data_IF_750390263787
#
_entry.id   IF_750390263787
#
_cell.length_a   1.000
_cell.length_b   1.000
_cell.length_c   1.000
_cell.angle_alpha   90.00
_cell.angle_beta   90.00
_cell.angle_gamma   90.00
#
_symmetry.space_group_name_H-M   'P 1'
#
loop_
_entity.id
_entity.type
_entity.pdbx_description
1 polymer ?
#
# COMPACT_ATOMS: atom_id res chain seq x y z
N UNK A 1 -14.36 -35.86 -29.05
CA UNK A 1 -14.83 -35.98 -27.75
C UNK A 1 -13.46 -35.11 -27.24
N UNK A 2 -13.74 -33.61 -26.60
CA UNK A 2 -12.50 -33.13 -26.76
C UNK A 2 -12.98 -32.77 -24.84
N UNK A 3 -12.14 -33.06 -24.28
CA UNK A 3 -11.69 -32.82 -22.72
C UNK A 3 -11.19 -31.44 -22.41
N UNK A 4 -12.11 -30.33 -22.04
CA UNK A 4 -11.68 -29.29 -21.82
C UNK A 4 -10.51 -28.70 -20.50
N UNK A 5 -9.37 -28.70 -20.76
CA UNK A 5 -8.81 -28.57 -19.77
C UNK A 5 -9.32 -27.43 -19.02
N UNK A 6 -10.02 -27.53 -17.67
CA UNK A 6 -10.05 -26.17 -17.16
C UNK A 6 -9.36 -25.91 -15.98
N UNK A 7 -8.68 -24.95 -16.74
CA UNK A 7 -7.54 -24.16 -15.93
C UNK A 7 -7.59 -23.98 -14.86
N UNK A 8 -6.69 -24.05 -13.83
CA UNK A 8 -7.57 -24.38 -12.19
C UNK A 8 -7.49 -22.73 -11.44
N UNK A 9 -8.79 -22.38 -11.42
CA UNK A 9 -9.01 -21.61 -9.94
C UNK A 9 -7.58 -20.79 -9.77
N UNK A 10 -7.41 -20.03 -10.58
CA UNK A 10 -7.03 -18.67 -10.31
C UNK A 10 -8.05 -17.42 -9.98
N UNK A 11 -9.24 -17.56 -9.53
CA UNK A 11 -10.13 -16.50 -10.03
C UNK A 11 -11.25 -16.44 -8.50
N UNK A 12 -10.41 -16.82 -7.87
CA UNK A 12 -10.98 -16.59 -6.45
C UNK A 12 -10.82 -15.39 -5.58
N UNK A 13 -9.65 -15.13 -5.85
CA UNK A 13 -9.38 -13.77 -5.28
C UNK A 13 -9.61 -12.55 -5.80
N UNK A 14 -10.35 -12.30 -7.01
CA UNK A 14 -10.46 -10.92 -8.00
C UNK A 14 -11.97 -10.76 -7.43
N UNK A 15 -13.05 -11.30 -6.86
CA UNK A 15 -14.31 -10.67 -6.27
C UNK A 15 -14.08 -10.90 -5.11
N UNK A 16 -14.25 -9.26 -4.69
CA UNK A 16 -14.50 -9.08 -3.23
C UNK A 16 -13.16 -7.84 -2.99
N UNK A 17 -13.56 -6.67 -1.78
CA UNK A 17 -13.27 -5.88 -1.46
C UNK A 17 -11.13 -5.93 -1.31
N UNK A 18 -10.41 -7.45 -1.50
CA UNK A 18 -9.24 -6.95 -1.79
C UNK A 18 -9.02 -6.63 -3.14
N UNK A 19 -10.18 -7.02 -4.00
CA UNK A 19 -9.65 -6.50 -5.24
C UNK A 19 -9.43 -4.51 -5.10
N UNK A 20 -9.87 -3.88 -4.16
CA UNK A 20 -10.67 -2.48 -4.23
C UNK A 20 -8.75 -2.35 -3.58
N UNK A 21 -8.58 -3.07 -2.32
CA UNK A 21 -7.08 -2.82 -1.65
C UNK A 21 -6.16 -2.91 -2.99
N UNK A 22 -5.98 -3.75 -3.34
CA UNK A 22 -4.95 -3.77 -4.73
C UNK A 22 -5.16 -2.62 -5.88
N UNK A 23 -6.20 -2.30 -6.29
CA UNK A 23 -6.37 -0.97 -6.19
C UNK A 23 -6.21 0.29 -5.93
N UNK A 24 -6.36 0.63 -4.93
CA UNK A 24 -6.20 1.98 -4.32
C UNK A 24 -4.36 1.61 -3.99
N UNK A 25 -3.80 0.62 -3.62
CA UNK A 25 -2.19 0.53 -3.34
C UNK A 25 -1.84 0.81 -4.70
N UNK A 26 -2.29 0.32 -5.53
CA UNK A 26 -1.61 0.17 -6.99
C UNK A 26 -1.19 1.97 -7.71
N UNK A 27 -2.51 2.60 -6.91
CA UNK A 27 -3.13 3.61 -7.54
C UNK A 27 -2.30 4.75 -6.90
N UNK A 28 -2.04 4.80 -5.40
CA UNK A 28 -0.73 5.27 -4.37
C UNK A 28 0.70 4.81 -5.13
N UNK A 29 0.68 3.44 -5.21
CA UNK A 29 2.28 3.01 -6.13
C UNK A 29 2.76 4.23 -7.37
N UNK A 30 1.30 3.96 -8.16
CA UNK A 30 2.07 5.53 -9.76
C UNK A 30 1.64 6.55 -9.24
N UNK A 31 0.90 7.56 -8.04
CA UNK A 31 0.78 8.54 -7.20
C UNK A 31 2.42 8.94 -6.75
N UNK A 32 3.29 8.02 -5.70
CA UNK A 32 3.93 8.25 -5.17
C UNK A 32 5.25 7.91 -6.05
N UNK A 33 5.40 7.19 -7.18
CA UNK A 33 6.34 6.97 -7.45
C UNK A 33 6.60 8.11 -8.92
N UNK A 34 5.85 8.40 -9.70
CA UNK A 34 5.48 9.43 -9.98
C UNK A 34 6.14 10.79 -9.64
N UNK A 35 5.87 11.15 -8.49
CA UNK A 35 5.67 11.97 -7.79
C UNK A 35 6.98 12.38 -7.98
N UNK A 36 7.57 10.95 -7.10
CA UNK A 36 9.13 10.99 -6.33
C UNK A 36 10.14 11.19 -7.52
N UNK A 37 9.77 10.23 -8.73
CA UNK A 37 10.53 10.43 -10.12
C UNK A 37 10.35 11.51 -10.96
N UNK A 38 9.64 12.62 -10.82
CA UNK A 38 9.60 14.00 -11.09
C UNK A 38 10.39 14.61 -9.89
N UNK A 39 10.30 14.57 -8.74
CA UNK A 39 11.01 15.75 -7.76
C UNK A 39 12.65 15.41 -7.43
N UNK A 40 13.37 14.15 -7.75
CA UNK A 40 14.24 13.11 -7.96
C UNK A 40 15.07 14.29 -8.90
N UNK A 41 14.22 14.07 -10.03
CA UNK A 41 15.08 14.20 -11.42
C UNK A 41 15.06 15.47 -11.94
N UNK A 42 14.17 16.50 -11.34
CA UNK A 42 14.10 17.82 -11.40
C UNK A 42 14.94 19.05 -10.23
N UNK A 43 14.74 18.27 -8.89
CA UNK A 43 14.91 19.27 -7.72
C UNK A 43 14.96 18.33 -6.56
N UNK A 44 16.29 17.72 -6.39
CA UNK A 44 16.43 16.85 -5.65
C UNK A 44 17.43 17.51 -4.07
N UNK A 45 17.82 18.90 -4.66
CA UNK A 45 18.47 19.64 -3.65
C UNK A 45 17.73 20.59 -3.13
N UNK A 46 16.43 20.52 -3.04
CA UNK A 46 15.25 21.53 -2.40
C UNK A 46 14.71 20.80 -1.01
N UNK A 47 14.79 19.50 -1.46
CA UNK A 47 14.03 18.43 0.14
C UNK A 47 14.28 17.19 -0.46
N UNK A 48 15.42 16.80 -0.51
CA UNK A 48 16.00 15.64 0.20
C UNK A 48 15.20 14.68 0.80
N UNK A 49 15.24 14.44 2.10
CA UNK A 49 14.38 13.71 3.08
C UNK A 49 12.75 13.91 2.58
N UNK A 50 11.84 14.75 2.20
CA UNK A 50 10.57 14.26 1.28
C UNK A 50 10.86 13.54 0.65
N UNK A 51 11.46 13.82 -0.63
CA UNK A 51 11.62 13.15 -1.72
C UNK A 51 12.01 11.45 -1.34
N UNK A 52 13.23 11.25 -0.77
CA UNK A 52 13.30 10.07 -0.38
C UNK A 52 12.28 8.98 0.45
N UNK A 53 11.41 9.93 1.70
CA UNK A 53 10.48 9.24 2.39
C UNK A 53 9.42 8.65 1.22
N UNK A 54 9.09 9.88 0.29
CA UNK A 54 8.22 9.19 -0.56
C UNK A 54 8.23 8.33 -1.69
N UNK A 55 10.02 7.69 -1.81
CA UNK A 55 10.81 6.93 -2.60
C UNK A 55 9.83 6.03 -2.10
N UNK A 56 10.45 5.43 -0.43
CA UNK A 56 10.48 4.43 0.05
C UNK A 56 8.76 3.82 0.08
N UNK A 57 8.32 5.03 0.52
CA UNK A 57 6.53 5.02 0.54
C UNK A 57 6.33 4.16 -0.37
N UNK A 58 6.52 4.39 -2.04
CA UNK A 58 6.46 3.58 -3.07
C UNK A 58 6.76 2.29 -2.88
N UNK A 59 7.78 2.10 -3.03
CA UNK A 59 8.37 0.95 -2.23
C UNK A 59 7.51 0.01 -1.63
N UNK A 60 7.09 0.71 -0.74
CA UNK A 60 6.64 -0.57 0.55
C UNK A 60 5.13 -0.52 -0.04
N UNK A 61 4.52 -0.06 -0.90
CA UNK A 61 2.88 0.30 -0.89
C UNK A 61 3.37 -0.66 -2.40
N UNK A 62 3.98 -0.97 -3.16
CA UNK A 62 4.43 -2.00 -4.24
C UNK A 62 4.64 -3.15 -4.11
N UNK A 63 5.36 -3.36 -2.54
CA UNK A 63 5.50 -4.48 -1.87
C UNK A 63 4.59 -5.11 -1.12
N UNK A 64 3.32 -4.32 -0.83
CA UNK A 64 2.02 -4.79 -0.30
C UNK A 64 1.03 -4.87 -1.14
N UNK A 65 1.18 -4.71 -2.41
CA UNK A 65 0.58 -4.80 -4.11
C UNK A 65 0.57 -6.18 -4.11
N UNK A 66 2.35 -6.47 -4.37
CA UNK A 66 2.64 -7.49 -5.24
C UNK A 66 2.35 -9.00 -3.86
N UNK A 67 2.54 -8.61 -2.25
CA UNK A 67 1.99 -9.67 -1.62
C UNK A 67 0.41 -10.04 -1.81
N UNK A 68 -0.37 -8.92 -1.73
CA UNK A 68 -1.56 -8.70 -2.01
C UNK A 68 -2.35 -9.71 -3.36
N UNK A 69 -1.48 -9.48 -4.39
CA UNK A 69 -1.34 -10.16 -5.48
C UNK A 69 -1.60 -11.53 -5.81
N UNK A 70 0.00 -11.98 -5.21
CA UNK A 70 0.64 -13.25 -5.48
C UNK A 70 -0.20 -14.01 -4.62
N UNK A 71 -1.26 -13.74 -3.28
CA UNK A 71 -1.65 -14.39 -2.39
C UNK A 71 -1.10 -15.85 -1.63
N UNK A 72 -1.44 -16.09 -0.91
CA UNK A 72 -0.92 -17.20 0.33
C UNK A 72 -0.77 -16.78 1.72
N UNK A 73 -0.44 -17.82 2.66
CA UNK A 73 -0.22 -17.29 3.85
C UNK A 73 0.96 -16.61 4.16
N UNK A 74 2.19 -16.89 3.57
CA UNK A 74 3.46 -16.52 3.38
C UNK A 74 3.34 -15.01 3.11
N UNK A 75 2.64 -14.60 1.90
CA UNK A 75 2.18 -13.27 1.31
C UNK A 75 1.49 -12.70 2.03
N UNK A 76 0.72 -12.87 2.95
CA UNK A 76 -0.33 -12.51 3.86
C UNK A 76 0.44 -11.85 4.96
N UNK A 77 1.53 -12.54 6.06
CA UNK A 77 2.08 -12.11 7.07
C UNK A 77 3.33 -11.37 6.71
N UNK A 78 3.68 -11.43 5.39
CA UNK A 78 4.04 -10.25 4.52
C UNK A 78 4.02 -8.92 4.89
N UNK A 79 2.78 -9.13 3.89
CA UNK A 79 1.75 -8.03 3.74
C UNK A 79 1.16 -7.44 4.90
N UNK A 80 1.01 -8.23 6.30
CA UNK A 80 1.07 -7.34 7.14
C UNK A 80 1.93 -6.68 7.84
N UNK A 81 3.06 -7.22 7.92
CA UNK A 81 4.67 -6.41 8.28
C UNK A 81 5.06 -5.15 7.93
N UNK A 82 4.62 -5.13 6.13
CA UNK A 82 4.71 -3.89 5.44
C UNK A 82 3.37 -3.19 5.67
N UNK A 83 2.63 -3.28 6.15
CA UNK A 83 1.14 -2.26 6.21
C UNK A 83 1.04 -1.97 7.48
N UNK A 84 2.36 -2.87 8.97
CA UNK A 84 2.43 -2.21 9.98
C UNK A 84 3.41 -1.19 9.74
N UNK A 85 4.75 -1.23 8.88
CA UNK A 85 5.75 -0.32 8.24
C UNK A 85 5.28 0.37 7.29
N UNK A 86 4.27 0.53 6.94
CA UNK A 86 3.30 1.96 6.47
C UNK A 86 2.76 2.71 7.41
N UNK A 87 2.00 1.78 8.28
CA UNK A 87 1.28 3.10 9.73
C UNK A 87 2.54 3.47 10.50
N UNK A 88 3.28 2.30 10.64
CA UNK A 88 4.42 3.43 11.47
C UNK A 88 5.03 4.83 10.58
N UNK A 89 5.49 4.38 9.20
CA UNK A 89 6.00 5.48 8.82
C UNK A 89 5.03 6.81 8.83
N UNK A 90 3.67 6.84 8.59
CA UNK A 90 2.86 7.69 8.57
C UNK A 90 2.95 7.94 9.57
N UNK A 91 3.35 7.56 10.53
CA UNK A 91 2.83 8.07 12.00
C UNK A 91 3.88 8.75 12.71
N UNK A 92 5.01 8.33 12.28
CA UNK A 92 6.39 8.81 12.42
C UNK A 92 6.31 10.42 11.84
N UNK A 93 6.31 10.00 10.32
CA UNK A 93 6.48 10.91 9.83
C UNK A 93 5.67 12.05 9.77
N UNK A 94 4.14 11.96 9.85
CA UNK A 94 3.19 12.66 10.00
C UNK A 94 3.36 13.62 11.40
N UNK A 95 3.85 13.04 12.47
CA UNK A 95 4.35 12.98 13.42
C UNK A 95 5.46 14.86 13.74
N UNK A 96 6.53 14.17 12.68
CA UNK A 96 7.46 15.23 12.57
C UNK A 96 7.41 16.39 11.75
N UNK A 97 6.68 16.36 10.40
CA UNK A 97 6.07 17.12 10.03
C UNK A 97 5.45 18.35 10.80
N UNK A 98 4.65 17.71 12.01
CA UNK A 98 3.91 18.64 12.96
C UNK A 98 4.99 19.16 13.65
N UNK A 99 6.10 18.48 14.33
CA UNK A 99 7.41 18.92 15.53
C UNK A 99 8.13 19.73 14.51
N UNK A 100 8.23 19.67 13.19
CA UNK A 100 9.66 20.23 12.84
C UNK A 100 9.03 20.51 11.20
N UNK A 101 8.08 21.53 11.06
CA UNK A 101 7.68 21.81 9.81
C UNK A 101 8.91 22.24 8.75
N UNK A 102 9.81 22.99 9.05
CA UNK A 102 11.13 23.68 8.76
C UNK A 102 11.88 22.79 8.51
N UNK A 103 12.28 21.42 8.43
CA UNK A 103 12.74 20.24 8.01
C UNK A 103 12.07 19.30 6.66
N UNK A 104 10.87 19.84 6.21
CA UNK A 104 10.06 19.56 5.40
C UNK A 104 9.65 20.63 4.39
N UNK A 105 10.61 21.08 3.63
CA UNK A 105 10.26 22.30 2.88
C UNK A 105 8.91 21.54 1.64
N UNK A 106 8.68 20.50 1.45
CA UNK A 106 7.82 19.83 0.64
C UNK A 106 7.28 18.72 1.43
N UNK A 107 5.56 18.57 1.12
CA UNK A 107 4.89 17.77 1.59
C UNK A 107 5.20 16.85 1.18
N UNK A 108 5.47 15.36 1.87
CA UNK A 108 5.67 13.77 1.40
C UNK A 108 3.91 12.92 1.45
N UNK A 109 3.82 12.10 0.97
CA UNK A 109 2.45 11.03 1.14
C UNK A 109 2.24 11.27 2.57
N UNK A 110 2.87 10.93 3.41
CA UNK A 110 2.81 10.56 4.71
C UNK A 110 2.72 12.26 5.66
N UNK A 111 3.20 13.25 5.29
CA UNK A 111 2.96 14.59 6.00
C UNK A 111 1.44 14.53 6.18
N UNK A 112 1.01 14.95 7.51
CA UNK A 112 0.11 15.25 8.28
C UNK A 112 -0.91 14.26 8.39
N UNK A 113 -0.32 13.18 8.48
CA UNK A 113 -1.17 11.82 8.30
C UNK A 113 -1.60 11.27 7.38
N UNK A 114 -1.12 11.93 5.81
CA UNK A 114 -1.57 11.80 4.51
C UNK A 114 -3.14 12.72 4.56
N UNK A 115 -3.27 14.09 4.98
CA UNK A 115 -4.22 14.85 4.78
C UNK A 115 -4.66 14.94 3.43
N UNK A 116 -3.71 15.82 2.70
CA UNK A 116 -3.66 15.66 1.29
C UNK A 116 -4.38 14.15 0.35
N UNK A 117 -4.28 13.34 0.88
CA UNK A 117 -4.75 11.82 0.34
C UNK A 117 -5.76 11.23 1.09
N UNK A 118 -6.80 12.03 1.88
CA UNK A 118 -8.04 12.24 2.72
C UNK A 118 -7.52 10.76 3.60
N UNK A 119 -6.36 10.95 4.04
CA UNK A 119 -6.02 9.96 5.09
C UNK A 119 -5.93 8.62 4.76
N UNK A 120 -5.56 8.55 3.25
CA UNK A 120 -5.73 6.71 2.45
C UNK A 120 -4.56 6.15 2.83
N UNK A 121 -2.99 6.92 3.33
CA UNK A 121 -2.13 6.14 4.00
C UNK A 121 -2.20 5.34 5.24
N UNK A 122 -3.46 5.94 6.34
CA UNK A 122 -3.72 5.48 7.02
C UNK A 122 -4.96 4.57 6.91
N UNK A 123 -5.66 5.35 6.03
CA UNK A 123 -7.01 3.88 6.06
C UNK A 123 -6.73 2.46 5.30
N UNK A 124 -5.73 2.62 4.17
CA UNK A 124 -5.58 1.88 3.52
C UNK A 124 -4.94 0.25 4.06
N UNK A 125 -3.51 0.99 5.06
CA UNK A 125 -2.49 -0.62 6.10
C UNK A 125 -3.89 -0.95 7.34
N UNK A 126 -4.81 -0.10 7.33
CA UNK A 126 -6.01 -0.56 8.63
C UNK A 126 -6.83 -1.32 8.19
N UNK A 127 -7.32 -1.00 6.81
CA UNK A 127 -8.50 -1.56 6.31
C UNK A 127 -7.42 -3.39 5.60
N UNK A 128 -6.18 -2.77 5.14
CA UNK A 128 -5.84 -4.54 4.74
C UNK A 128 -5.18 -5.68 5.83
N UNK A 129 -5.06 -4.95 7.18
CA UNK A 129 -4.52 -5.62 7.97
C UNK A 129 -6.04 -5.88 8.71
N UNK A 130 -7.43 -5.61 9.05
CA UNK A 130 -8.34 -6.18 9.01
C UNK A 130 -8.79 -7.32 8.45
N UNK A 131 -9.07 -6.65 6.85
CA UNK A 131 -9.07 -8.08 5.82
C UNK A 131 -8.11 -9.13 6.03
N UNK A 132 -7.00 -8.92 6.00
CA UNK A 132 -5.77 -9.86 6.00
C UNK A 132 -5.93 -10.84 7.08
N UNK A 133 -5.90 -9.80 8.78
CA UNK A 133 -7.04 -11.00 9.70
C UNK A 133 -8.29 -11.58 9.60
N UNK A 134 -9.23 -11.46 9.29
CA UNK A 134 -10.70 -11.39 8.73
C UNK A 134 -10.63 -12.50 7.84
N UNK A 135 -9.47 -13.37 6.81
CA UNK A 135 -9.18 -14.05 6.29
C UNK A 135 -9.07 -15.08 6.80
N UNK A 136 -9.22 -15.45 7.91
CA UNK A 136 -9.14 -16.82 8.88
C UNK A 136 -10.65 -17.05 9.14
N UNK A 137 -11.42 -16.44 8.55
CA UNK A 137 -13.26 -17.37 9.16
C UNK A 137 -13.86 -16.52 7.29
N UNK A 138 -13.32 -15.87 6.29
CA UNK A 138 -14.11 -16.19 5.18
C UNK A 138 -13.78 -17.25 3.61
N UNK A 139 -13.37 -18.31 4.40
CA UNK A 139 -12.73 -19.36 3.14
C UNK A 139 -14.08 -19.87 3.40
N UNK A 140 -14.91 -20.57 2.32
CA UNK A 140 -16.26 -21.01 1.94
C UNK A 140 -17.64 -20.60 2.21
N UNK A 141 -18.17 -19.80 1.06
CA UNK A 141 -19.23 -20.47 0.60
C UNK A 141 -19.66 -21.91 0.40
N UNK A 142 -20.21 -22.50 1.67
CA UNK A 142 -20.59 -24.00 0.87
C UNK A 142 -21.20 -24.09 -0.38
N UNK A 143 -20.65 -25.33 -1.58
CA UNK A 143 -21.63 -25.61 -2.22
C UNK A 143 -22.83 -26.25 -2.01
N UNK A 144 -24.22 -25.69 -2.12
CA UNK A 144 -25.04 -26.29 -1.93
C UNK A 144 -25.33 -26.56 -3.17
#
# INVERSE_FOLDING_TARGET
MATTEEKPARARLIGGPGMLLVWLYGVMVVGTVSRSVVQISTQFGTAPLAYSLSAVAGVVYGFITYSLVRGGETARRAALVCCAAELAGVLAVGTWTLVEPSAFPDATVWSDYGVDYLFIPVLLPLSAMYWLRKGLGAGQPDAA
#
